data_IF_996344298939
#
_entry.id   IF_996344298939
#
_cell.length_a   1.000
_cell.length_b   1.000
_cell.length_c   1.000
_cell.angle_alpha   90.00
_cell.angle_beta   90.00
_cell.angle_gamma   90.00
#
_symmetry.space_group_name_H-M   'P 1'
#
loop_
_entity.id
_entity.type
_entity.pdbx_description
1 polymer ?
#
# COMPACT_ATOMS: atom_id res chain seq x y z
N UNK A 1 -2.19 5.24 -3.18
CA UNK A 1 -1.10 4.87 -4.89
C UNK A 1 -0.06 5.67 -4.28
N UNK A 2 0.34 6.72 -3.50
CA UNK A 2 1.73 6.53 -2.89
C UNK A 2 2.44 5.19 -1.39
N UNK A 3 1.31 5.09 -1.11
CA UNK A 3 1.67 3.59 -0.44
C UNK A 3 2.33 2.69 -1.10
N UNK A 4 2.06 2.59 -2.89
CA UNK A 4 2.34 1.71 -3.41
C UNK A 4 3.51 2.10 -4.69
N UNK A 5 3.66 3.01 -4.55
CA UNK A 5 4.78 3.39 -5.24
C UNK A 5 5.54 3.60 -4.52
N UNK A 6 5.89 3.64 -3.33
CA UNK A 6 6.72 3.69 -1.73
C UNK A 6 7.54 2.55 -1.87
N UNK A 7 6.43 0.91 -1.50
CA UNK A 7 6.79 -0.10 -1.81
C UNK A 7 7.29 -0.42 -2.81
N UNK A 8 6.80 -0.51 -4.15
CA UNK A 8 7.79 -0.97 -4.99
C UNK A 8 9.64 -0.14 -5.44
N UNK A 9 9.83 1.38 -4.28
CA UNK A 9 10.95 1.69 -4.49
C UNK A 9 11.19 1.07 -3.44
N UNK A 10 10.97 0.97 -2.60
CA UNK A 10 11.69 0.15 -1.87
C UNK A 10 12.27 -0.88 -1.96
N UNK A 11 11.28 -1.89 -2.80
CA UNK A 11 11.89 -3.64 -3.38
C UNK A 11 13.13 -3.23 -4.36
N UNK A 12 13.17 -2.04 -5.63
CA UNK A 12 14.36 -2.15 -6.03
C UNK A 12 15.75 -1.71 -5.01
N UNK A 13 15.58 -0.41 -4.53
CA UNK A 13 16.86 -0.77 -3.74
C UNK A 13 16.88 -1.75 -2.72
N UNK A 14 16.19 -2.42 -2.31
CA UNK A 14 16.38 -4.10 -1.20
C UNK A 14 17.74 -4.57 -2.31
N UNK A 15 17.25 -4.59 -3.48
CA UNK A 15 17.82 -5.49 -4.61
C UNK A 15 19.73 -5.08 -4.88
N UNK A 16 19.63 -3.47 -4.81
CA UNK A 16 20.45 -3.05 -4.82
C UNK A 16 21.53 -3.20 -3.58
N UNK A 17 21.08 -3.40 -2.42
CA UNK A 17 21.86 -3.24 -0.73
C UNK A 17 22.04 -4.84 -1.05
N UNK A 18 21.47 -6.02 -1.34
CA UNK A 18 21.62 -7.31 -1.14
C UNK A 18 22.97 -7.51 -2.45
N UNK A 19 22.73 -6.93 -3.49
CA UNK A 19 24.01 -6.81 -4.60
C UNK A 19 25.64 -6.57 -3.60
N UNK A 20 25.04 -5.50 -2.81
CA UNK A 20 26.39 -4.31 -2.09
C UNK A 20 26.89 -5.49 -1.05
N UNK A 21 25.67 -6.45 -0.16
CA UNK A 21 26.37 -7.27 0.77
C UNK A 21 26.92 -8.24 0.19
N UNK A 22 26.49 -9.15 -1.03
CA UNK A 22 26.68 -10.54 -1.79
C UNK A 22 28.44 -10.28 -2.30
N UNK A 23 29.26 -8.59 -2.35
CA UNK A 23 30.50 -7.93 -2.70
C UNK A 23 31.21 -8.20 -1.24
N UNK A 24 30.55 -7.62 -0.62
CA UNK A 24 31.07 -7.44 1.06
C UNK A 24 30.47 -7.91 1.92
N UNK A 25 30.21 -9.27 2.39
CA UNK A 25 29.66 -9.90 3.37
C UNK A 25 29.49 -9.34 4.59
N UNK A 26 30.49 -8.92 5.67
CA UNK A 26 30.89 -8.48 6.35
C UNK A 26 30.71 -6.92 6.80
N UNK A 27 30.34 -6.28 5.56
CA UNK A 27 29.74 -4.98 5.50
C UNK A 27 28.72 -4.69 6.79
N UNK A 28 29.15 -4.38 7.84
CA UNK A 28 27.87 -4.52 8.85
C UNK A 28 27.18 -2.85 8.66
N UNK A 29 27.38 -2.27 7.56
CA UNK A 29 26.38 -0.86 7.32
C UNK A 29 25.82 -1.31 6.74
N UNK A 30 26.08 -2.65 5.50
CA UNK A 30 24.90 -3.14 4.17
C UNK A 30 24.22 -4.11 4.69
N UNK A 31 24.36 -4.86 5.91
CA UNK A 31 23.73 -5.73 6.63
C UNK A 31 22.62 -5.01 7.40
N UNK A 32 23.11 -3.96 7.91
CA UNK A 32 22.35 -3.26 9.12
C UNK A 32 21.49 -2.40 8.35
N UNK A 33 21.37 -1.72 6.81
CA UNK A 33 20.31 -1.27 6.25
C UNK A 33 19.69 -2.41 4.93
N UNK A 34 19.93 -3.42 5.20
CA UNK A 34 19.11 -4.62 4.77
C UNK A 34 18.14 -4.72 5.29
N UNK A 35 18.44 -4.86 6.46
CA UNK A 35 17.61 -5.15 7.42
C UNK A 35 16.29 -4.28 7.91
N UNK A 36 16.78 -2.99 7.56
CA UNK A 36 15.37 -2.37 8.05
C UNK A 36 15.16 -1.80 7.21
N UNK A 37 15.57 -1.98 5.31
CA UNK A 37 14.82 -1.57 4.54
C UNK A 37 13.69 -2.93 4.49
N UNK A 38 14.32 -4.62 4.86
CA UNK A 38 13.38 -5.37 4.78
C UNK A 38 12.43 -5.40 5.68
N UNK A 39 12.20 -4.65 6.91
CA UNK A 39 11.31 -4.60 7.85
C UNK A 39 10.46 -3.25 7.53
N UNK A 40 11.03 -2.62 6.92
CA UNK A 40 10.32 -1.26 6.65
C UNK A 40 9.12 -1.51 5.31
N UNK A 41 9.77 -2.53 3.86
CA UNK A 41 9.11 -3.00 3.20
C UNK A 41 7.49 -4.14 3.67
N UNK A 42 7.90 -4.80 4.79
CA UNK A 42 7.27 -5.57 5.57
C UNK A 42 5.71 -4.67 6.06
N UNK A 43 6.35 -3.79 6.62
CA UNK A 43 5.41 -2.59 7.35
C UNK A 43 4.33 -2.12 6.12
N UNK A 44 4.96 -1.47 5.09
CA UNK A 44 4.49 -0.81 3.87
C UNK A 44 3.63 -2.13 3.32
N UNK A 45 4.04 -3.56 3.21
CA UNK A 45 2.90 -4.40 2.39
C UNK A 45 2.09 -4.75 3.43
N UNK A 46 1.91 -4.91 4.45
CA UNK A 46 0.91 -4.71 5.88
C UNK A 46 0.00 -3.42 5.81
N UNK A 47 -0.04 -2.40 5.64
CA UNK A 47 -0.83 -1.29 5.44
C UNK A 47 -1.22 -1.54 3.94
N UNK A 48 -0.76 -1.66 3.07
CA UNK A 48 -1.48 -1.87 1.55
C UNK A 48 -2.79 -2.84 1.69
N UNK A 49 -1.88 -4.50 2.38
CA UNK A 49 -3.18 -5.18 2.84
C UNK A 49 -4.25 -5.18 3.22
N UNK A 50 -3.91 -3.67 4.69
CA UNK A 50 -5.05 -3.42 5.62
C UNK A 50 -5.73 -2.42 4.55
N UNK A 51 -5.03 -1.54 3.39
CA UNK A 51 -5.97 -0.63 2.87
C UNK A 51 -6.95 -1.73 1.79
N UNK A 52 -6.38 -2.60 1.14
CA UNK A 52 -7.11 -3.20 0.37
C UNK A 52 -8.32 -3.54 0.94
N UNK A 53 -8.42 -4.58 2.20
CA UNK A 53 -9.42 -5.36 2.75
C UNK A 53 -10.37 -4.24 3.33
N UNK A 54 -10.13 -3.14 3.46
CA UNK A 54 -11.02 -1.80 4.27
C UNK A 54 -11.56 -1.36 2.87
N UNK A 55 -10.86 -1.29 1.72
CA UNK A 55 -11.92 -0.81 0.54
C UNK A 55 -12.50 -1.84 0.13
N UNK A 56 -12.28 -2.92 -0.16
CA UNK A 56 -13.40 -3.95 -0.35
C UNK A 56 -14.60 -3.90 0.33
N UNK A 57 -14.14 -4.21 1.77
CA UNK A 57 -15.59 -4.23 2.58
C UNK A 57 -16.04 -2.84 2.87
N UNK A 58 -15.89 -1.72 3.08
CA UNK A 58 -16.47 -0.60 2.60
C UNK A 58 -17.23 -0.50 1.82
N UNK A 59 -16.94 -0.59 0.33
CA UNK A 59 -17.60 -0.66 -0.66
C UNK A 59 -18.57 -1.57 -0.88
N UNK A 60 -18.53 -2.65 -0.13
CA UNK A 60 -19.59 -3.56 -0.09
C UNK A 60 -20.93 -2.86 0.63
N UNK A 61 -20.62 -2.70 1.74
CA UNK A 61 -21.23 -2.29 2.56
C UNK A 61 -21.97 -1.01 2.35
N UNK A 62 -21.42 -0.10 1.51
CA UNK A 62 -21.62 0.79 0.99
C UNK A 62 -23.04 0.61 0.10
N UNK A 63 -22.24 -0.21 -0.67
CA UNK A 63 -23.22 -0.54 -1.85
C UNK A 63 -24.73 -1.92 -1.20
N UNK A 64 -24.68 -2.32 -0.27
CA UNK A 64 -25.67 -3.21 0.03
C UNK A 64 -26.37 -2.24 1.18
N UNK A 65 -26.10 -1.49 1.63
CA UNK A 65 -26.85 -1.01 2.76
C UNK A 65 -27.14 0.87 2.68
N UNK A 66 -25.73 1.31 1.61
CA UNK A 66 -26.01 2.87 1.53
C UNK A 66 -26.86 3.42 0.17
N UNK A 67 -26.22 2.49 -0.41
CA UNK A 67 -26.37 3.45 -2.40
C UNK A 67 -28.13 3.11 -2.37
N UNK A 68 -28.98 2.78 -1.77
CA UNK A 68 -30.22 2.71 -2.07
C UNK A 68 -30.83 4.16 -1.48
N UNK A 69 -30.20 4.53 -0.59
CA UNK A 69 -30.65 5.72 0.13
C UNK A 69 -29.85 6.58 -0.58
N UNK A 70 -29.00 6.63 -1.37
CA UNK A 70 -27.94 7.67 -1.40
C UNK A 70 -29.12 8.37 -2.71
N UNK A 71 -29.92 9.73 -2.87
CA UNK A 71 -30.09 10.52 -3.58
C UNK A 71 -28.99 11.53 -4.40
N UNK A 72 -28.43 11.63 -5.44
CA UNK A 72 -27.63 12.35 -6.01
C UNK A 72 -27.69 13.60 -6.08
N UNK A 73 -27.76 14.72 -5.69
CA UNK A 73 -28.07 15.77 -5.54
C UNK A 73 -28.45 16.96 -7.31
N UNK A 74 -27.21 16.02 -7.61
CA UNK A 74 -27.48 16.01 -9.12
C UNK A 74 -29.05 15.68 -9.92
N UNK A 75 -29.72 14.58 -9.78
CA UNK A 75 -31.06 14.01 -10.00
C UNK A 75 -32.05 14.74 -9.64
N UNK A 76 -32.02 15.64 -8.47
CA UNK A 76 -33.17 15.79 -7.77
C UNK A 76 -33.62 17.60 -8.41
N UNK A 77 -33.66 17.99 -9.36
CA UNK A 77 -33.93 18.67 -10.05
C UNK A 77 -34.36 18.52 -11.88
N UNK A 78 -34.85 17.85 -12.25
CA UNK A 78 -35.71 17.22 -13.46
C UNK A 78 -36.71 16.59 -13.54
N UNK A 79 -37.96 17.21 -13.44
CA UNK A 79 -39.22 15.83 -13.08
C UNK A 79 -40.31 16.71 -11.92
N UNK A 80 -40.88 18.13 -12.28
CA UNK A 80 -42.33 18.63 -12.46
C UNK A 80 -42.01 20.71 -12.36
#
# INVERSE_FOLDING_TARGET
MESFLQSNKALASLDDIKAARDKDPDDLQAIKNLRNTQAKLRLMQSELNIEEVVKERSIKVFHEKCRNHFIPKTSAGTGL
#
